data_IF_051688471330
#
_entry.id   IF_051688471330
#
_cell.length_a   1.000
_cell.length_b   1.000
_cell.length_c   1.000
_cell.angle_alpha   90.00
_cell.angle_beta   90.00
_cell.angle_gamma   90.00
#
_symmetry.space_group_name_H-M   'P 1'
#
loop_
_entity.id
_entity.type
_entity.pdbx_description
1 polymer ?
#
# COMPACT_ATOMS: atom_id res chain seq x y z
N UNK A 1 -35.88 18.59 25.24
CA UNK A 1 -34.43 18.98 24.06
C UNK A 1 -34.64 20.38 23.72
N UNK A 2 -34.58 21.72 23.29
CA UNK A 2 -35.23 22.77 22.29
C UNK A 2 -34.46 22.09 20.83
N UNK A 3 -34.87 22.70 19.71
CA UNK A 3 -35.24 21.77 18.52
C UNK A 3 -33.43 22.10 17.79
N UNK A 4 -33.02 23.36 18.40
CA UNK A 4 -31.66 23.20 18.20
C UNK A 4 -30.27 22.25 19.06
N UNK A 5 -30.30 21.83 19.43
CA UNK A 5 -30.00 20.19 20.45
C UNK A 5 -30.14 19.30 19.31
N UNK A 6 -31.18 18.78 18.90
CA UNK A 6 -32.17 18.05 18.54
C UNK A 6 -31.02 17.81 16.89
N UNK A 7 -30.91 18.98 16.21
CA UNK A 7 -30.41 19.14 14.91
C UNK A 7 -28.89 19.11 15.48
N UNK A 8 -27.98 19.59 16.39
CA UNK A 8 -27.01 19.56 16.58
C UNK A 8 -26.39 17.73 16.65
N UNK A 9 -27.14 16.80 17.53
CA UNK A 9 -27.03 15.64 17.39
C UNK A 9 -26.95 14.88 16.38
N UNK A 10 -28.16 15.53 15.59
CA UNK A 10 -28.17 14.85 14.23
C UNK A 10 -27.21 14.66 13.58
N UNK A 11 -26.58 16.25 13.36
CA UNK A 11 -25.62 16.51 12.65
C UNK A 11 -24.10 15.23 12.95
N UNK A 12 -23.78 15.32 14.28
CA UNK A 12 -23.24 14.28 15.05
C UNK A 12 -23.11 13.18 14.78
N UNK A 13 -24.21 12.53 15.02
CA UNK A 13 -24.34 10.98 15.22
C UNK A 13 -24.30 10.89 13.56
N UNK A 14 -24.92 11.31 12.53
CA UNK A 14 -25.43 10.80 11.14
C UNK A 14 -24.11 10.50 10.42
N UNK A 15 -23.00 11.31 10.52
CA UNK A 15 -21.67 10.79 10.14
C UNK A 15 -21.00 9.55 10.72
N UNK A 16 -20.92 8.86 11.98
CA UNK A 16 -21.23 8.06 12.74
C UNK A 16 -21.33 7.00 12.38
N UNK A 17 -22.80 6.96 12.06
CA UNK A 17 -24.18 5.83 11.21
C UNK A 17 -23.70 5.75 10.48
N UNK A 18 -23.58 6.50 9.24
CA UNK A 18 -22.60 6.42 7.94
C UNK A 18 -21.22 5.64 7.97
N UNK A 19 -20.39 5.82 8.58
CA UNK A 19 -18.73 5.14 8.31
C UNK A 19 -19.16 3.61 9.24
N UNK A 20 -19.87 3.71 10.20
CA UNK A 20 -20.58 2.10 10.97
C UNK A 20 -21.11 2.00 9.83
N UNK A 21 -22.10 2.20 8.78
CA UNK A 21 -22.82 1.16 8.11
C UNK A 21 -21.62 1.10 6.69
N UNK A 22 -20.94 1.82 6.38
CA UNK A 22 -19.68 2.03 5.24
C UNK A 22 -18.96 0.72 5.84
N UNK A 23 -18.40 0.48 6.98
CA UNK A 23 -17.20 0.24 7.61
C UNK A 23 -17.98 -1.90 7.55
N UNK A 24 -19.61 -1.83 7.84
CA UNK A 24 -19.81 -3.46 7.85
C UNK A 24 -19.02 -4.09 7.28
N UNK A 25 -19.47 -3.77 5.93
CA UNK A 25 -18.69 -5.02 5.12
C UNK A 25 -17.11 -5.69 5.50
N UNK A 26 -16.28 -4.86 5.73
CA UNK A 26 -14.88 -4.94 5.98
C UNK A 26 -14.56 -5.58 7.74
N UNK A 27 -15.68 -4.92 8.22
CA UNK A 27 -15.44 -5.95 9.53
C UNK A 27 -15.85 -6.77 9.70
N UNK A 28 -17.13 -7.58 9.15
CA UNK A 28 -18.00 -9.07 9.21
C UNK A 28 -17.40 -9.43 8.09
N UNK A 29 -16.84 -9.64 7.25
CA UNK A 29 -15.90 -10.26 5.78
C UNK A 29 -15.21 -11.30 6.59
N UNK A 30 -15.63 -12.49 6.03
CA UNK A 30 -14.84 -13.80 6.55
C UNK A 30 -14.69 -13.89 5.03
N UNK A 31 -13.42 -14.20 4.47
CA UNK A 31 -12.76 -15.00 3.48
C UNK A 31 -13.39 -16.17 2.85
N UNK A 32 -13.75 -16.55 2.09
CA UNK A 32 -14.29 -18.07 2.02
C UNK A 32 -13.72 -18.43 0.26
N UNK A 33 -14.23 -19.73 -0.19
CA UNK A 33 -14.22 -19.89 -1.87
C UNK A 33 -13.15 -19.57 -2.58
N UNK A 34 -12.86 -19.84 -3.81
CA UNK A 34 -12.15 -19.33 -4.80
C UNK A 34 -12.58 -17.71 -4.93
N UNK A 35 -11.64 -17.60 -5.14
CA UNK A 35 -11.11 -16.20 -6.33
C UNK A 35 -11.95 -16.45 -7.71
N UNK A 36 -12.12 -15.64 -8.37
CA UNK A 36 -12.09 -15.46 -9.92
C UNK A 36 -11.80 -14.18 -10.47
N UNK A 37 -10.68 -13.83 -11.19
CA UNK A 37 -9.89 -12.94 -11.59
C UNK A 37 -10.29 -12.85 -13.49
N UNK A 38 -10.66 -12.31 -13.51
CA UNK A 38 -11.37 -11.72 -15.46
C UNK A 38 -10.35 -10.44 -15.80
N UNK A 39 -10.53 -10.31 -17.04
CA UNK A 39 -9.60 -9.47 -17.97
C UNK A 39 -7.99 -9.14 -17.51
N UNK A 40 -7.46 -7.43 -17.63
CA UNK A 40 -6.63 -7.23 -16.78
C UNK A 40 -6.59 -6.29 -15.87
N UNK A 41 -5.00 -6.10 -15.23
CA UNK A 41 -5.30 -5.30 -14.01
C UNK A 41 -5.78 -3.85 -13.63
N UNK A 42 -5.92 -3.36 -15.45
CA UNK A 42 -6.61 -1.96 -16.07
C UNK A 42 -8.18 -1.53 -16.09
N UNK A 43 -8.40 -3.32 -16.57
CA UNK A 43 -9.73 -3.49 -17.08
C UNK A 43 -10.42 -4.68 -16.89
N UNK A 44 -10.89 -4.97 -15.88
CA UNK A 44 -10.94 -6.35 -15.13
C UNK A 44 -12.04 -6.50 -14.05
N UNK A 45 -12.10 -7.44 -13.38
CA UNK A 45 -13.05 -7.39 -12.43
C UNK A 45 -12.64 -8.82 -11.21
N UNK A 46 -13.23 -8.96 -10.43
CA UNK A 46 -13.06 -9.73 -8.93
C UNK A 46 -14.14 -10.40 -8.67
N UNK A 47 -14.01 -12.00 -8.64
CA UNK A 47 -14.89 -12.70 -7.81
C UNK A 47 -14.60 -13.68 -6.59
N UNK A 48 -15.43 -13.37 -5.87
CA UNK A 48 -15.10 -13.64 -4.18
C UNK A 48 -13.64 -13.23 -3.85
N UNK A 49 -13.29 -11.96 -3.60
CA UNK A 49 -12.63 -11.47 -3.58
C UNK A 49 -11.66 -11.73 -1.97
N UNK A 50 -10.90 -11.51 -1.47
CA UNK A 50 -10.35 -11.66 -0.26
C UNK A 50 -9.81 -10.67 0.26
N UNK A 51 -10.77 -10.23 1.40
CA UNK A 51 -9.90 -8.92 2.30
C UNK A 51 -8.93 -9.50 3.24
N UNK A 52 -7.46 -8.53 2.60
CA UNK A 52 -6.22 -8.41 3.61
C UNK A 52 -6.39 -7.83 4.46
N UNK A 53 -6.16 -8.12 5.73
CA UNK A 53 -6.19 -8.31 6.66
C UNK A 53 -5.78 -6.64 7.31
N UNK A 54 -6.26 -5.81 8.06
CA UNK A 54 -6.16 -4.66 8.75
C UNK A 54 -5.14 -4.43 8.99
N UNK A 55 -4.26 -5.48 9.71
CA UNK A 55 -3.09 -5.30 10.72
C UNK A 55 -2.45 -6.55 10.87
N UNK A 56 -1.54 -7.14 11.12
CA UNK A 56 -0.70 -8.25 12.04
C UNK A 56 0.20 -8.08 12.71
N UNK A 57 0.60 -8.57 13.26
CA UNK A 57 2.34 -8.59 14.20
C UNK A 57 3.36 -7.60 13.87
N UNK A 58 3.94 -7.86 12.28
CA UNK A 58 4.50 -6.89 11.75
C UNK A 58 4.31 -5.99 10.30
N UNK A 59 2.47 -5.85 10.19
CA UNK A 59 2.34 -5.15 9.18
C UNK A 59 0.65 -4.48 9.45
N UNK A 60 1.05 -3.54 8.48
CA UNK A 60 -0.92 -3.24 8.70
C UNK A 60 -0.74 -2.34 7.39
N UNK A 61 -2.48 -2.15 7.23
CA UNK A 61 -2.63 -1.10 5.83
C UNK A 61 -3.21 0.08 6.34
N UNK A 62 -2.45 0.93 5.23
CA UNK A 62 -2.06 2.49 5.46
C UNK A 62 -3.13 3.09 5.70
N UNK A 63 -4.56 2.97 5.29
CA UNK A 63 -5.87 4.14 5.43
C UNK A 63 -6.76 3.57 5.75
N UNK A 64 -7.74 3.85 6.83
CA UNK A 64 -8.94 3.37 7.29
C UNK A 64 -10.19 4.18 6.10
N UNK A 65 -9.66 4.98 5.72
CA UNK A 65 -10.30 5.51 4.58
C UNK A 65 -10.22 4.86 3.18
N UNK A 66 -9.33 4.34 2.78
CA UNK A 66 -9.52 3.45 1.46
C UNK A 66 -9.76 2.06 2.12
N UNK A 67 -9.43 1.57 3.34
CA UNK A 67 -9.95 0.17 3.90
C UNK A 67 -11.24 0.31 4.16
N UNK A 68 -12.34 0.43 4.86
CA UNK A 68 -13.42 0.65 5.42
C UNK A 68 -14.43 1.59 4.66
N UNK A 69 -13.76 2.55 3.91
CA UNK A 69 -14.91 3.46 3.59
C UNK A 69 -14.93 3.16 1.66
N UNK A 70 -13.39 3.40 1.35
CA UNK A 70 -13.51 2.92 -0.39
C UNK A 70 -13.17 1.31 -0.41
N UNK A 71 -13.25 0.31 0.43
CA UNK A 71 -13.48 -1.07 -0.01
C UNK A 71 -12.11 -1.04 -0.99
N UNK A 72 -10.90 -0.86 -0.57
CA UNK A 72 -9.74 -1.00 -1.51
C UNK A 72 -8.96 -2.27 -1.09
N UNK A 73 -9.15 -3.05 -0.35
CA UNK A 73 -8.63 -3.69 0.84
C UNK A 73 -8.49 -5.60 -0.09
N UNK A 74 -8.93 -5.23 -1.65
CA UNK A 74 -9.44 -6.42 -1.97
C UNK A 74 -8.48 -7.52 -2.60
N UNK A 75 -8.12 -8.70 -3.03
CA UNK A 75 -7.53 -9.51 -3.83
C UNK A 75 -7.91 -11.06 -3.93
N UNK A 76 -7.52 -11.44 -4.97
CA UNK A 76 -7.63 -12.83 -5.37
C UNK A 76 -6.85 -13.64 -4.04
N UNK A 77 -7.85 -14.76 -3.94
CA UNK A 77 -7.81 -15.65 -2.80
C UNK A 77 -5.95 -16.22 -3.05
N UNK A 78 -5.57 -16.32 -3.91
CA UNK A 78 -3.85 -16.90 -4.46
C UNK A 78 -2.83 -15.62 -3.97
N UNK A 79 -3.11 -14.21 -4.08
CA UNK A 79 -2.53 -13.25 -3.56
C UNK A 79 -2.71 -12.95 -1.88
N UNK A 80 -3.81 -13.08 -1.50
CA UNK A 80 -3.72 -13.03 -0.36
C UNK A 80 -3.65 -14.12 0.20
N UNK A 81 -3.14 -15.30 -0.14
CA UNK A 81 -2.09 -16.76 0.37
C UNK A 81 -0.43 -15.80 0.70
N UNK A 82 -0.17 -15.33 -0.43
CA UNK A 82 1.19 -15.51 -0.91
C UNK A 82 1.84 -14.08 0.18
N UNK A 83 0.77 -13.15 -0.10
CA UNK A 83 0.86 -11.65 0.94
C UNK A 83 0.74 -12.10 2.53
N UNK A 84 -0.02 -13.32 3.31
CA UNK A 84 -0.11 -13.12 4.66
C UNK A 84 1.38 -14.27 4.79
N UNK A 85 1.49 -15.11 3.75
CA UNK A 85 2.77 -16.06 4.24
C UNK A 85 3.67 -15.54 4.31
N UNK A 86 4.14 -13.97 3.44
CA UNK A 86 5.44 -13.44 3.21
C UNK A 86 5.80 -12.80 4.46
N UNK A 87 4.78 -12.08 5.01
CA UNK A 87 4.53 -11.82 6.44
C UNK A 87 5.00 -12.74 7.54
N UNK A 88 4.27 -13.99 7.73
CA UNK A 88 4.24 -14.44 8.69
C UNK A 88 5.67 -15.30 8.68
N UNK A 89 6.17 -15.48 7.03
CA UNK A 89 7.78 -15.66 7.24
C UNK A 89 8.62 -14.59 7.37
N UNK A 90 8.32 -13.20 7.54
CA UNK A 90 9.25 -12.08 7.53
C UNK A 90 9.27 -11.70 9.17
N UNK A 91 7.75 -12.01 9.75
CA UNK A 91 7.88 -11.88 11.11
C UNK A 91 9.03 -12.92 11.89
N UNK A 92 9.13 -13.97 11.81
CA UNK A 92 9.61 -14.74 11.92
C UNK A 92 11.18 -14.35 11.74
N UNK A 93 11.63 -14.34 10.75
CA UNK A 93 12.75 -14.00 10.33
C UNK A 93 13.65 -12.62 11.16
N UNK A 94 12.45 -11.66 11.17
CA UNK A 94 13.13 -10.07 10.75
C UNK A 94 12.29 -9.35 11.49
N UNK A 95 11.69 -9.91 13.08
CA UNK A 95 10.68 -9.44 13.96
C UNK A 95 11.09 -7.90 14.11
N UNK A 96 11.83 -7.26 13.71
CA UNK A 96 12.17 -5.76 14.29
C UNK A 96 11.47 -4.85 12.73
N UNK A 97 10.99 -5.55 11.76
CA UNK A 97 10.75 -5.01 10.84
C UNK A 97 8.96 -4.78 10.50
N UNK A 98 9.01 -3.88 9.91
CA UNK A 98 7.33 -3.48 9.47
C UNK A 98 7.10 -2.82 8.38
N UNK A 99 5.51 -3.68 7.71
CA UNK A 99 5.20 -2.89 6.46
C UNK A 99 4.28 -2.96 6.85
N UNK A 100 3.73 -1.77 5.05
CA UNK A 100 2.96 -1.31 5.16
C UNK A 100 1.88 -1.56 4.07
N UNK A 101 0.69 -2.24 3.97
CA UNK A 101 -0.10 -2.33 2.36
C UNK A 101 -1.04 -1.08 2.21
N UNK A 102 -1.03 -1.08 1.10
CA UNK A 102 -1.50 0.04 0.60
C UNK A 102 -2.40 -0.02 -0.58
N UNK A 103 -3.22 0.57 -1.42
CA UNK A 103 -4.23 0.17 -2.46
C UNK A 103 -4.28 -1.54 -2.99
N UNK A 104 -5.20 -2.02 -3.09
CA UNK A 104 -5.57 -3.48 -3.67
C UNK A 104 -6.60 -2.97 -4.40
N UNK A 105 -7.84 -4.40 -4.59
CA UNK A 105 -8.63 -4.12 -5.60
C UNK A 105 -10.31 -3.43 -4.67
N UNK A 106 -10.83 -2.90 -5.46
CA UNK A 106 -12.27 -3.17 -4.89
C UNK A 106 -12.86 -4.81 -4.42
N UNK A 107 -14.07 -4.79 -3.65
CA UNK A 107 -14.71 -6.12 -3.28
C UNK A 107 -14.92 -7.28 -4.77
N UNK A 108 -15.64 -6.10 -5.68
CA UNK A 108 -16.06 -6.64 -7.13
C UNK A 108 -14.83 -6.65 -8.14
N UNK A 109 -13.54 -5.70 -7.71
CA UNK A 109 -12.83 -5.13 -9.13
C UNK A 109 -13.63 -4.43 -9.82
N UNK A 110 -12.83 -3.95 -10.67
CA UNK A 110 -13.41 -2.78 -11.29
C UNK A 110 -12.78 -1.50 -11.40
N UNK A 111 -13.10 -0.06 -11.92
CA UNK A 111 -12.58 1.04 -11.74
C UNK A 111 -12.53 1.40 -10.24
N UNK A 112 -11.01 1.62 -9.52
CA UNK A 112 -10.57 1.93 -8.34
C UNK A 112 -10.85 3.32 -8.09
N UNK A 113 -11.60 3.90 -7.00
CA UNK A 113 -11.07 5.17 -7.19
C UNK A 113 -9.33 5.95 -7.13
N UNK A 114 -9.38 6.58 -7.92
CA UNK A 114 -7.89 7.05 -7.83
C UNK A 114 -6.87 6.25 -8.88
N UNK A 115 -6.88 5.24 -8.94
CA UNK A 115 -6.23 4.33 -9.88
C UNK A 115 -7.09 3.71 -10.61
N UNK A 116 -6.17 3.69 -11.92
CA UNK A 116 -6.03 2.96 -13.58
C UNK A 116 -6.41 1.57 -13.54
N UNK A 117 -5.30 1.23 -12.87
CA UNK A 117 -5.15 -0.36 -12.33
C UNK A 117 -6.02 -1.23 -10.92
N UNK A 118 -5.47 -1.97 -11.11
CA UNK A 118 -6.16 -2.92 -9.52
C UNK A 118 -7.31 -3.26 -9.29
N UNK A 119 -7.46 -3.27 -10.97
CA UNK A 119 -9.01 -3.96 -11.30
C UNK A 119 -9.78 -5.42 -11.20
N UNK A 120 -8.72 -6.34 -10.79
CA UNK A 120 -9.52 -7.92 -10.92
C UNK A 120 -8.19 -8.31 -9.54
N UNK A 121 -8.02 -7.81 -8.50
CA UNK A 121 -7.37 -8.63 -7.73
C UNK A 121 -6.18 -8.92 -8.15
N UNK A 122 -5.48 -8.46 -8.66
CA UNK A 122 -4.11 -9.41 -9.45
C UNK A 122 -2.77 -8.35 -8.83
N UNK A 123 -2.74 -6.80 -8.28
CA UNK A 123 -2.10 -6.01 -7.95
C UNK A 123 -2.46 -5.07 -6.42
N UNK A 124 -1.13 -4.96 -5.79
CA UNK A 124 -1.29 -4.21 -4.33
C UNK A 124 0.11 -3.52 -4.64
N UNK A 125 -0.13 -2.24 -3.91
CA UNK A 125 0.53 -1.22 -3.29
C UNK A 125 0.88 -1.25 -2.25
N UNK A 126 2.71 -1.25 -2.03
CA UNK A 126 3.05 -1.52 -0.67
C UNK A 126 3.85 -0.23 -0.47
N UNK A 127 4.26 0.56 0.43
CA UNK A 127 4.65 1.50 1.09
C UNK A 127 6.28 0.85 1.72
N UNK A 128 7.04 1.89 0.76
CA UNK A 128 8.20 2.26 1.08
C UNK A 128 8.90 1.73 2.63
N UNK A 129 9.51 0.84 2.95
CA UNK A 129 9.83 1.14 4.47
C UNK A 129 10.52 1.74 5.00
N UNK A 130 11.03 2.48 6.21
CA UNK A 130 11.37 3.65 6.15
C UNK A 130 12.43 3.68 7.17
N UNK A 131 13.92 4.15 6.81
CA UNK A 131 14.68 4.47 8.16
C UNK A 131 15.02 6.01 8.76
N UNK A 132 15.16 6.42 9.57
CA UNK A 132 15.93 7.30 10.16
C UNK A 132 17.20 7.06 11.27
N UNK A 133 18.04 7.68 10.78
CA UNK A 133 19.36 7.11 11.28
C UNK A 133 19.76 6.03 11.89
N UNK A 134 19.58 5.22 10.72
CA UNK A 134 19.94 4.05 11.04
C UNK A 134 18.70 2.55 11.42
N UNK A 135 17.70 3.92 12.61
CA UNK A 135 16.44 3.15 12.87
C UNK A 135 15.39 2.97 12.02
N UNK A 136 14.95 1.90 12.40
CA UNK A 136 13.07 1.73 11.56
C UNK A 136 12.16 3.26 11.73
N UNK A 137 11.40 3.42 11.00
CA UNK A 137 10.52 4.68 11.15
C UNK A 137 9.19 4.45 10.60
N UNK A 138 8.36 5.10 11.37
CA UNK A 138 6.95 4.55 10.78
C UNK A 138 5.97 5.84 11.01
N UNK A 139 6.47 6.63 11.89
CA UNK A 139 5.62 7.85 12.07
C UNK A 139 4.78 8.54 10.72
N UNK A 140 5.55 8.21 9.48
CA UNK A 140 4.61 8.72 8.48
C UNK A 140 3.64 7.37 8.17
N UNK A 141 4.02 6.38 8.83
CA UNK A 141 3.20 5.20 7.67
C UNK A 141 1.25 5.20 8.15
N UNK A 142 1.38 5.80 9.24
CA UNK A 142 -0.54 6.15 9.48
C UNK A 142 -1.48 7.34 8.75
N UNK A 143 -0.29 7.63 8.08
CA UNK A 143 -0.90 9.11 7.98
C UNK A 143 -2.21 8.73 6.41
N UNK A 144 -2.35 7.50 6.19
CA UNK A 144 -3.68 7.08 5.44
C UNK A 144 -3.40 7.86 3.96
N UNK A 145 -4.38 8.43 3.63
CA UNK A 145 -3.99 9.13 2.08
C UNK A 145 -3.29 10.55 1.79
N UNK A 146 -3.17 11.05 2.73
CA UNK A 146 -1.66 12.22 2.92
C UNK A 146 -0.72 11.52 2.78
N UNK A 147 -0.37 10.19 2.93
CA UNK A 147 1.05 9.69 2.50
C UNK A 147 1.85 10.10 0.83
N UNK A 148 0.67 10.70 -0.11
CA UNK A 148 0.57 10.82 -1.58
C UNK A 148 1.21 12.52 -1.36
N UNK A 149 1.38 13.15 -0.14
CA UNK A 149 1.85 14.12 -0.16
C UNK A 149 3.30 14.54 0.10
N UNK A 150 3.79 13.11 0.32
CA UNK A 150 5.17 13.05 0.67
C UNK A 150 5.93 12.80 -0.53
N UNK A 151 6.76 13.84 -0.61
CA UNK A 151 7.98 13.84 -1.84
C UNK A 151 9.16 13.33 -1.27
N UNK A 152 9.66 12.16 -2.20
CA UNK A 152 11.26 11.30 -1.91
C UNK A 152 11.70 11.77 -3.11
N UNK A 153 13.09 12.27 -2.80
CA UNK A 153 14.16 12.52 -3.94
C UNK A 153 14.57 11.35 -5.15
N UNK A 154 15.59 11.07 -6.03
CA UNK A 154 15.66 9.93 -6.49
C UNK A 154 16.92 9.05 -5.98
N UNK A 155 17.37 9.58 -4.11
CA UNK A 155 18.19 8.85 -3.71
C UNK A 155 17.49 8.16 -2.76
N UNK A 156 16.26 8.50 -2.71
CA UNK A 156 15.16 7.77 -1.69
C UNK A 156 15.06 8.79 -0.52
N UNK A 157 15.73 9.93 -0.32
CA UNK A 157 15.42 11.14 0.90
C UNK A 157 14.43 11.94 0.97
N UNK A 158 13.30 11.91 2.01
CA UNK A 158 12.26 12.73 2.17
C UNK A 158 12.51 14.31 2.16
N UNK A 159 12.07 14.86 1.08
CA UNK A 159 12.33 16.52 0.69
C UNK A 159 11.28 17.04 1.97
N UNK A 160 11.76 17.63 2.39
CA UNK A 160 10.98 19.19 3.11
C UNK A 160 10.37 19.89 2.42
N UNK A 161 9.82 19.45 1.32
CA UNK A 161 9.25 21.00 0.61
C UNK A 161 7.57 20.70 1.13
N UNK A 162 7.10 21.91 0.41
CA UNK A 162 5.58 22.23 0.87
C UNK A 162 4.76 21.41 -0.14
N UNK A 163 4.12 20.34 0.62
CA UNK A 163 3.07 18.96 -0.09
C UNK A 163 2.30 20.10 -0.67
N UNK A 164 2.22 19.33 -2.07
CA UNK A 164 0.41 19.95 -2.82
C UNK A 164 -0.75 20.17 -1.57
N UNK A 165 -0.52 20.63 -0.71
CA UNK A 165 -1.35 21.05 0.19
C UNK A 165 -1.81 22.41 0.17
N UNK A 166 -1.05 23.62 -0.27
CA UNK A 166 -1.70 24.61 -0.63
C UNK A 166 -2.73 25.06 -1.53
N UNK A 167 -3.42 24.03 -1.66
CA UNK A 167 -5.32 24.13 -1.98
C UNK A 167 -6.10 24.12 -1.04
N UNK A 168 -5.71 23.42 -0.10
CA UNK A 168 -6.26 23.74 1.64
C UNK A 168 -5.79 24.91 1.84
N UNK A 169 -5.01 25.21 2.96
CA UNK A 169 -4.22 26.55 3.09
C UNK A 169 -2.86 26.62 3.11
N UNK A 170 -2.13 27.85 2.85
CA UNK A 170 -0.74 27.69 3.20
C UNK A 170 0.41 27.43 4.09
N UNK A 171 -0.69 27.84 5.38
CA UNK A 171 -0.46 27.52 6.77
C UNK A 171 -0.43 26.02 6.77
N UNK A 172 -1.26 25.09 6.47
CA UNK A 172 -1.21 24.15 6.53
C UNK A 172 -0.31 23.31 5.63
N UNK A 173 0.44 23.35 4.72
CA UNK A 173 1.22 22.81 4.12
C UNK A 173 2.81 23.50 5.19
N UNK A 174 2.66 24.52 5.62
CA UNK A 174 3.99 25.07 6.52
C UNK A 174 4.29 24.30 7.31
N UNK A 175 2.75 23.51 8.26
CA UNK A 175 2.41 23.23 9.41
C UNK A 175 3.24 21.54 9.47
N UNK A 176 2.54 21.04 7.90
CA UNK A 176 2.63 19.79 7.32
C UNK A 176 4.50 19.53 6.94
N UNK A 177 5.31 20.46 6.39
CA UNK A 177 6.50 20.59 6.10
C UNK A 177 7.12 20.76 7.64
N UNK A 178 6.81 20.93 8.46
CA UNK A 178 7.72 20.87 9.62
C UNK A 178 7.66 19.82 10.91
N UNK A 179 6.88 19.05 10.19
CA UNK A 179 7.07 17.25 10.91
C UNK A 179 7.60 16.67 9.82
N UNK A 180 8.20 17.15 8.65
CA UNK A 180 9.28 16.49 8.01
C UNK A 180 10.36 16.39 8.04
N UNK A 181 11.15 15.41 8.68
CA UNK A 181 12.33 15.39 8.85
C UNK A 181 13.61 14.72 7.45
N UNK A 182 14.23 15.44 6.67
CA UNK A 182 14.94 15.23 5.62
C UNK A 182 15.86 13.85 6.06
N UNK A 183 16.32 13.47 7.34
CA UNK A 183 16.56 12.38 7.55
C UNK A 183 15.81 11.24 7.76
N UNK A 184 14.98 11.13 7.53
CA UNK A 184 14.11 10.09 7.08
C UNK A 184 14.54 9.85 5.91
N UNK A 185 14.88 8.70 5.52
CA UNK A 185 15.28 8.03 4.10
C UNK A 185 14.47 6.20 4.17
N UNK A 186 14.24 5.91 2.48
CA UNK A 186 13.66 4.77 2.33
C UNK A 186 15.12 3.54 2.55
N UNK A 187 14.10 2.62 2.92
CA UNK A 187 15.18 1.10 3.48
C UNK A 187 15.09 0.28 2.56
N UNK A 188 15.88 0.30 1.17
CA UNK A 188 15.89 -0.51 0.30
C UNK A 188 16.39 -1.69 0.56
N UNK A 189 16.72 -1.75 1.79
CA UNK A 189 17.11 -3.67 2.60
C UNK A 189 15.88 -4.31 2.92
N UNK A 190 15.55 -3.22 3.30
CA UNK A 190 13.64 -3.88 4.08
C UNK A 190 13.19 -4.20 2.66
N UNK A 191 12.58 -3.32 2.16
CA UNK A 191 11.92 -3.79 0.96
C UNK A 191 12.38 -4.64 0.22
N UNK A 192 13.55 -4.81 -0.10
CA UNK A 192 14.28 -5.95 -1.23
C UNK A 192 14.09 -7.42 -0.44
N UNK A 193 13.66 -7.48 0.72
CA UNK A 193 13.89 -8.22 1.84
C UNK A 193 11.87 -8.85 1.63
N UNK A 194 11.43 -7.95 1.84
CA UNK A 194 9.74 -8.39 1.20
C UNK A 194 9.66 -8.69 -0.05
N UNK A 195 10.35 -8.36 -0.78
CA UNK A 195 10.21 -8.85 -2.26
C UNK A 195 10.24 -10.39 -2.35
N UNK A 196 11.71 -10.76 -1.62
CA UNK A 196 11.94 -11.85 -2.15
C UNK A 196 11.33 -12.83 -1.12
N UNK A 197 10.48 -12.59 -0.15
CA UNK A 197 9.57 -13.30 0.85
C UNK A 197 8.54 -13.61 0.25
N UNK A 198 7.65 -12.38 -0.12
CA UNK A 198 6.69 -12.55 -1.20
C UNK A 198 6.75 -13.31 -2.60
N UNK A 199 7.99 -13.04 -3.29
CA UNK A 199 8.22 -14.21 -4.29
C UNK A 199 8.46 -15.63 -3.87
N UNK A 200 9.01 -16.06 -2.57
CA UNK A 200 8.64 -17.18 -1.94
C UNK A 200 7.85 -17.92 -2.03
N UNK A 201 6.80 -16.67 -1.54
CA UNK A 201 5.04 -17.30 -0.77
C UNK A 201 4.50 -17.47 -2.34
N UNK A 202 4.95 -17.11 -3.11
CA UNK A 202 4.47 -16.68 -4.22
C UNK A 202 4.40 -17.98 -4.93
N UNK A 203 5.88 -18.44 -4.99
CA UNK A 203 5.76 -20.10 -5.55
C UNK A 203 4.85 -21.25 -5.06
N UNK A 204 5.15 -20.82 -3.25
CA UNK A 204 4.41 -21.85 -2.54
C UNK A 204 3.18 -21.86 -2.82
N UNK A 205 2.26 -20.54 -3.52
CA UNK A 205 0.90 -20.75 -3.90
C UNK A 205 0.80 -20.89 -5.27
N UNK A 206 1.52 -21.23 -6.02
CA UNK A 206 1.45 -21.18 -7.55
C UNK A 206 0.98 -19.88 -8.30
N UNK A 207 1.76 -19.55 -7.82
CA UNK A 207 1.45 -18.12 -8.84
C UNK A 207 2.91 -17.49 -8.60
N UNK A 208 3.20 -16.29 -9.46
CA UNK A 208 4.41 -15.49 -9.45
C UNK A 208 4.37 -13.95 -9.28
N UNK A 209 5.05 -13.64 -9.05
CA UNK A 209 5.25 -12.05 -9.14
C UNK A 209 5.61 -11.33 -10.77
N UNK A 210 5.26 -10.98 -11.28
CA UNK A 210 4.71 -10.65 -12.66
C UNK A 210 5.39 -9.49 -13.44
N UNK A 211 5.69 -8.01 -12.22
CA UNK A 211 6.45 -6.88 -12.44
C UNK A 211 6.00 -6.82 -11.13
N UNK A 212 7.23 -5.23 -10.68
CA UNK A 212 7.48 -4.49 -9.58
C UNK A 212 7.63 -3.71 -10.36
N UNK A 213 7.04 -2.37 -9.98
CA UNK A 213 7.06 -0.96 -10.51
C UNK A 213 7.33 -0.16 -8.87
N UNK A 214 8.97 0.28 -8.94
CA UNK A 214 9.43 1.22 -8.11
C UNK A 214 9.71 2.56 -8.75
N UNK A 215 9.82 4.24 -8.47
CA UNK A 215 10.38 4.84 -9.70
C UNK A 215 11.79 4.23 -9.94
N UNK A 216 11.89 4.63 -11.14
CA UNK A 216 13.41 3.87 -11.92
C UNK A 216 14.26 4.17 -11.39
N UNK A 217 14.54 5.44 -10.82
CA UNK A 217 15.91 5.86 -10.32
C UNK A 217 16.18 5.35 -8.81
N UNK A 218 14.87 4.80 -8.27
CA UNK A 218 15.33 4.28 -6.51
C UNK A 218 15.95 2.79 -7.26
N UNK A 219 16.14 1.99 -8.09
CA UNK A 219 16.05 0.71 -8.69
C UNK A 219 17.78 0.53 -8.51
N UNK A 220 18.33 1.46 -8.39
CA UNK A 220 19.97 0.94 -8.36
C UNK A 220 20.11 1.01 -6.90
N UNK A 221 19.56 2.32 -5.76
CA UNK A 221 19.70 1.90 -4.49
C UNK A 221 19.15 0.74 -4.47
N UNK A 222 17.80 0.41 -4.63
CA UNK A 222 17.50 -1.35 -4.37
C UNK A 222 18.70 -2.45 -4.42
N UNK A 223 19.03 -2.27 -5.82
CA UNK A 223 19.69 -3.22 -6.38
C UNK A 223 21.16 -3.50 -5.76
N UNK A 224 21.35 -2.51 -5.08
CA UNK A 224 22.91 -1.82 -4.37
C UNK A 224 22.91 -2.75 -3.02
N UNK A 225 22.04 -3.41 -2.59
CA UNK A 225 21.67 -3.66 -1.03
C UNK A 225 22.26 -5.37 -1.19
N UNK A 226 22.56 -5.85 0.02
CA UNK A 226 22.65 -7.49 0.02
C UNK A 226 21.26 -8.07 -0.61
N UNK A 227 20.14 -7.50 0.27
CA UNK A 227 18.50 -8.29 -0.24
C UNK A 227 18.56 -8.26 -2.01
N UNK A 228 18.78 -6.76 -2.61
CA UNK A 228 18.41 -6.17 -3.84
C UNK A 228 19.38 -7.27 -5.09
N UNK A 229 20.49 -7.76 -4.41
CA UNK A 229 21.06 -8.16 -5.63
C UNK A 229 20.85 -9.91 -5.28
N UNK A 230 20.02 -10.30 -4.24
CA UNK A 230 19.16 -11.44 -4.67
C UNK A 230 17.84 -11.56 -5.72
N UNK A 231 17.16 -9.82 -5.31
CA UNK A 231 16.22 -9.45 -6.14
C UNK A 231 16.56 -9.84 -7.84
N UNK A 232 17.52 -9.02 -8.12
CA UNK A 232 18.13 -9.11 -9.44
C UNK A 232 18.41 -10.51 -9.92
N UNK A 233 19.56 -11.05 -8.84
CA UNK A 233 19.72 -12.91 -9.13
C UNK A 233 18.52 -13.90 -9.68
N UNK A 234 17.51 -13.74 -9.05
CA UNK A 234 16.00 -14.17 -9.12
C UNK A 234 15.09 -14.03 -10.56
N UNK A 235 15.79 -13.01 -11.24
CA UNK A 235 14.72 -12.28 -12.19
C UNK A 235 13.64 -12.21 -12.14
N UNK A 236 13.44 -11.47 -10.77
CA UNK A 236 12.26 -10.65 -10.18
C UNK A 236 11.93 -9.57 -11.48
N UNK A 237 11.03 -9.27 -12.60
CA UNK A 237 10.60 -8.40 -13.14
C UNK A 237 10.34 -7.53 -12.80
N UNK A 238 11.50 -6.10 -12.77
CA UNK A 238 11.21 -4.33 -12.66
C UNK A 238 10.68 -3.90 -14.23
N UNK A 239 10.11 -2.74 -13.86
CA UNK A 239 9.29 -2.25 -15.13
C UNK A 239 10.55 -1.38 -15.46
N UNK A 240 10.88 -0.91 -16.46
CA UNK A 240 12.36 -0.61 -16.81
C UNK A 240 11.79 1.29 -17.82
N UNK A 241 10.38 1.59 -17.99
CA UNK A 241 10.96 2.70 -18.41
C UNK A 241 9.21 2.62 -17.98
N UNK A 242 8.81 4.20 -17.39
CA UNK A 242 7.15 4.82 -17.17
C UNK A 242 7.00 6.21 -17.92
N UNK A 243 5.93 6.49 -18.21
CA UNK A 243 5.62 7.98 -17.93
C UNK A 243 6.15 8.80 -17.00
N UNK A 244 6.76 9.76 -17.11
CA UNK A 244 7.31 10.84 -16.01
C UNK A 244 6.13 10.90 -14.63
N UNK A 245 4.98 11.23 -15.09
CA UNK A 245 4.10 11.41 -14.49
C UNK A 245 3.59 10.20 -13.12
N UNK A 246 3.77 8.81 -13.82
CA UNK A 246 3.68 7.66 -13.11
C UNK A 246 4.58 7.32 -12.59
N UNK A 247 6.03 7.46 -13.34
CA UNK A 247 7.17 7.01 -12.51
C UNK A 247 7.25 8.20 -11.02
N UNK A 248 7.02 9.29 -11.11
CA UNK A 248 6.65 10.48 -9.84
C UNK A 248 5.90 9.80 -8.65
N UNK A 249 4.77 9.28 -9.31
CA UNK A 249 3.86 8.68 -8.11
C UNK A 249 4.81 7.52 -7.16
N UNK A 250 5.30 6.59 -7.88
CA UNK A 250 6.22 5.54 -6.97
C UNK A 250 7.21 6.13 -6.41
N UNK A 251 7.38 6.59 -5.52
CA UNK A 251 8.92 7.39 -4.94
C UNK A 251 8.32 7.14 -3.06
N UNK A 252 7.41 6.70 -3.04
CA UNK A 252 7.41 6.28 -1.69
C UNK A 252 6.70 5.05 -1.39
N UNK A 253 6.26 4.36 -2.52
CA UNK A 253 5.48 3.30 -2.48
C UNK A 253 6.38 2.31 -3.91
N UNK A 254 6.12 0.58 -3.94
CA UNK A 254 6.28 0.14 -4.84
C UNK A 254 5.07 -1.10 -5.31
N UNK A 255 4.44 -1.11 -6.55
CA UNK A 255 3.56 -2.03 -7.21
C UNK A 255 3.78 -3.14 -7.47
N UNK A 256 3.35 -3.89 -6.91
CA UNK A 256 3.34 -5.23 -7.67
C UNK A 256 2.42 -6.28 -8.50
N UNK A 257 2.55 -6.39 -9.44
CA UNK A 257 1.42 -7.10 -10.32
C UNK A 257 1.70 -8.65 -9.89
N UNK A 258 0.42 -9.74 -9.82
CA UNK A 258 0.67 -10.70 -9.74
C UNK A 258 0.21 -11.63 -10.95
N UNK A 259 0.75 -12.82 -11.41
CA UNK A 259 0.33 -13.88 -12.55
C UNK A 259 -0.37 -15.18 -11.85
N UNK A 260 -1.46 -15.07 -11.61
CA UNK A 260 -2.03 -16.15 -10.92
C UNK A 260 -2.38 -17.27 -11.87
N UNK A 261 -1.88 -17.22 -13.48
CA UNK A 261 -2.04 -18.84 -14.37
C UNK A 261 -0.75 -19.16 -14.04
#
# INVERSE_FOLDING_TARGET
MKKRYKFLVFLILSPIVIIGVMSVNQVFTKNKGQSVSRGTRANGSLENGWLIPYSGNNFNYFSYISYFLMENGYVHHKVYQAVVDSYAALEKSQPEKHFTIMECSDKNGGPVWFHKTHRNGTSIDFMSPKIKNGKVYKDLDNWGLFHYVLEFDTEGKLQKKYPYTDFIHPQIGKSVSNYLDPEVEIDFETMAQHILALDDACKKNGIRISKVILMIELKKKLFATPSGKKVLARGIPFATKLPDAVNRMHEDHYHIDFNIN
#
